data_IF_273202299029
#
_entry.id   IF_273202299029
#
_cell.length_a   1.000
_cell.length_b   1.000
_cell.length_c   1.000
_cell.angle_alpha   90.00
_cell.angle_beta   90.00
_cell.angle_gamma   90.00
#
_symmetry.space_group_name_H-M   'P 1'
#
loop_
_entity.id
_entity.type
_entity.pdbx_description
1 polymer ?
#
# COMPACT_ATOMS: atom_id res chain seq x y z
N UNK A 1 -45.33 -37.41 14.35
CA UNK A 1 -46.24 -36.72 12.94
C UNK A 1 -45.80 -35.19 13.32
N UNK A 2 -44.34 -34.83 13.68
CA UNK A 2 -44.05 -34.23 12.72
C UNK A 2 -44.59 -32.90 11.91
N UNK A 3 -43.64 -31.84 12.43
CA UNK A 3 -42.81 -31.20 12.01
C UNK A 3 -41.80 -29.73 12.66
N UNK A 4 -41.05 -29.79 13.48
CA UNK A 4 -40.15 -28.50 13.50
C UNK A 4 -39.50 -28.24 12.19
N UNK A 5 -39.55 -27.79 11.43
CA UNK A 5 -38.12 -28.09 10.15
C UNK A 5 -38.68 -26.14 9.49
N UNK A 6 -37.90 -25.40 9.85
CA UNK A 6 -36.86 -24.69 9.29
C UNK A 6 -36.70 -23.54 9.99
N UNK A 7 -35.36 -23.66 10.86
CA UNK A 7 -33.83 -23.24 10.12
C UNK A 7 -34.46 -22.19 9.25
N UNK A 8 -33.69 -20.99 9.99
CA UNK A 8 -33.50 -19.71 9.70
C UNK A 8 -32.50 -19.84 9.16
N UNK A 9 -32.36 -19.91 8.03
CA UNK A 9 -30.80 -20.26 6.61
C UNK A 9 -30.71 -18.89 6.88
N UNK A 10 -29.60 -18.31 7.42
CA UNK A 10 -28.99 -17.02 7.13
C UNK A 10 -29.07 -16.87 5.60
N UNK A 11 -29.69 -15.89 4.94
CA UNK A 11 -29.90 -14.87 3.89
C UNK A 11 -28.83 -14.99 3.43
N UNK A 12 -27.96 -15.97 2.64
CA UNK A 12 -26.70 -15.60 2.21
C UNK A 12 -26.86 -14.28 1.52
N UNK A 13 -25.75 -13.21 1.67
CA UNK A 13 -26.39 -12.09 1.59
C UNK A 13 -25.73 -11.98 0.34
N UNK A 14 -26.59 -11.51 -1.16
CA UNK A 14 -26.60 -11.98 -2.43
C UNK A 14 -25.84 -9.96 -2.58
N UNK A 15 -24.48 -10.74 -2.44
CA UNK A 15 -23.69 -9.23 -2.51
C UNK A 15 -24.32 -8.78 -4.41
N UNK A 16 -24.52 -7.84 -4.75
CA UNK A 16 -24.66 -7.07 -6.11
C UNK A 16 -22.89 -7.32 -6.66
N UNK A 17 -22.99 -7.85 -8.07
CA UNK A 17 -21.63 -8.32 -8.49
C UNK A 17 -20.77 -6.81 -9.00
N UNK A 18 -21.36 -5.52 -9.06
CA UNK A 18 -21.21 -4.02 -9.19
C UNK A 18 -19.98 -3.70 -7.63
N UNK A 19 -20.84 -4.38 -6.60
CA UNK A 19 -19.92 -3.82 -5.12
C UNK A 19 -18.42 -4.53 -5.01
N UNK A 20 -18.68 -5.76 -5.46
CA UNK A 20 -17.24 -6.85 -5.43
C UNK A 20 -16.27 -6.26 -6.65
N UNK A 21 -16.95 -5.48 -7.99
CA UNK A 21 -16.12 -5.45 -8.91
C UNK A 21 -15.34 -4.05 -8.38
N UNK A 22 -16.37 -2.85 -7.52
CA UNK A 22 -16.15 -1.38 -6.90
C UNK A 22 -14.47 -1.72 -5.97
N UNK A 23 -15.02 -2.62 -5.03
CA UNK A 23 -14.53 -2.55 -4.14
C UNK A 23 -12.80 -3.42 -4.21
N UNK A 24 -12.91 -3.92 -5.72
CA UNK A 24 -11.97 -4.44 -6.41
C UNK A 24 -10.69 -3.40 -6.76
N UNK A 25 -11.59 -2.63 -7.83
CA UNK A 25 -11.18 -1.64 -8.00
C UNK A 25 -10.54 -0.38 -6.78
N UNK A 26 -11.54 -0.19 -6.04
CA UNK A 26 -10.61 0.22 -4.95
C UNK A 26 -9.51 0.07 -4.36
N UNK A 27 -9.32 -1.57 -4.33
CA UNK A 27 -8.09 -2.19 -3.75
C UNK A 27 -7.18 -1.77 -4.53
N UNK A 28 -7.47 -2.23 -5.91
CA UNK A 28 -6.32 -1.66 -7.07
C UNK A 28 -5.42 -0.18 -6.94
N UNK A 29 -6.55 0.85 -6.64
CA UNK A 29 -5.82 1.96 -6.61
C UNK A 29 -5.24 2.15 -5.52
N UNK A 30 -5.36 1.30 -4.47
CA UNK A 30 -4.83 1.62 -2.87
C UNK A 30 -3.36 1.04 -3.06
N UNK A 31 -3.12 0.13 -3.71
CA UNK A 31 -2.15 -1.40 -4.06
C UNK A 31 -1.11 -0.07 -4.99
N UNK A 32 -1.70 0.61 -5.96
CA UNK A 32 -1.12 0.83 -7.12
C UNK A 32 -0.17 2.33 -6.78
N UNK A 33 -1.35 2.89 -5.38
CA UNK A 33 -0.48 4.29 -4.88
C UNK A 33 0.70 3.55 -3.65
N UNK A 34 0.50 2.73 -3.17
CA UNK A 34 1.59 2.07 -2.18
C UNK A 34 3.17 1.56 -2.96
N UNK A 35 2.49 1.24 -4.38
CA UNK A 35 3.47 0.70 -5.14
C UNK A 35 4.40 2.21 -5.35
N UNK A 36 3.62 2.67 -6.40
CA UNK A 36 4.17 3.98 -6.32
C UNK A 36 4.92 5.07 -5.23
N UNK A 37 4.53 4.75 -4.30
CA UNK A 37 5.45 5.65 -2.82
C UNK A 37 6.57 4.93 -2.24
N UNK A 38 6.36 3.11 -2.76
CA UNK A 38 7.32 2.42 -2.10
C UNK A 38 8.41 2.75 -3.58
N UNK A 39 8.36 2.92 -4.73
CA UNK A 39 9.53 2.85 -5.35
C UNK A 39 9.86 4.41 -5.51
N UNK A 40 9.11 5.55 -5.31
CA UNK A 40 9.72 6.61 -4.56
C UNK A 40 10.76 6.91 -3.58
N UNK A 41 10.35 6.32 -2.29
CA UNK A 41 11.20 5.64 -1.23
C UNK A 41 12.42 5.07 -1.60
N UNK A 42 12.29 3.97 -2.17
CA UNK A 42 13.68 3.10 -3.15
C UNK A 42 14.50 4.33 -3.73
N UNK A 43 13.99 4.98 -4.45
CA UNK A 43 14.98 6.15 -5.97
C UNK A 43 15.65 7.07 -4.62
N UNK A 44 14.88 8.00 -3.82
CA UNK A 44 15.56 8.48 -2.50
C UNK A 44 16.49 8.02 -1.43
N UNK A 45 16.33 6.63 -1.10
CA UNK A 45 17.66 5.68 -0.37
C UNK A 45 18.53 5.75 -1.38
N UNK A 46 18.32 5.00 -2.67
CA UNK A 46 19.63 4.67 -3.59
C UNK A 46 20.14 6.13 -4.20
N UNK A 47 19.62 7.21 -4.26
CA UNK A 47 20.54 8.60 -4.73
C UNK A 47 21.22 9.23 -3.13
N UNK A 48 20.87 8.45 -1.93
CA UNK A 48 21.18 9.27 -0.55
C UNK A 48 22.10 8.34 -0.56
N UNK A 49 22.32 7.40 -0.72
CA UNK A 49 23.63 5.88 -0.73
C UNK A 49 24.11 5.96 -2.03
N UNK A 50 24.22 6.48 -3.16
CA UNK A 50 25.20 6.46 -3.70
C UNK A 50 26.04 7.45 -3.72
N UNK A 51 27.39 6.96 -3.90
CA UNK A 51 28.74 7.89 -4.00
C UNK A 51 28.86 7.93 -4.97
N UNK A 52 29.08 9.35 -5.29
CA UNK A 52 29.38 10.39 -6.85
C UNK A 52 30.54 10.53 -6.56
N UNK A 53 31.20 10.20 -7.40
CA UNK A 53 33.45 10.17 -7.10
C UNK A 53 33.30 11.97 -7.65
N UNK A 54 32.91 12.52 -7.82
CA UNK A 54 32.40 14.23 -8.03
C UNK A 54 32.19 14.57 -7.22
N UNK A 55 30.97 14.45 -6.12
CA UNK A 55 30.60 14.92 -5.29
C UNK A 55 31.54 15.05 -4.22
N UNK A 56 31.42 16.25 -3.33
CA UNK A 56 32.02 16.80 -1.92
C UNK A 56 30.87 15.63 -1.00
N UNK A 57 31.89 14.66 -0.26
CA UNK A 57 31.66 13.73 0.75
C UNK A 57 30.60 14.11 1.93
N UNK A 58 29.11 13.88 1.80
CA UNK A 58 28.52 14.39 2.74
C UNK A 58 28.22 13.47 3.29
N UNK A 59 28.45 13.50 5.47
CA UNK A 59 28.13 12.02 5.79
C UNK A 59 26.30 12.17 6.22
N UNK A 60 25.72 13.06 6.31
CA UNK A 60 24.38 12.95 6.24
C UNK A 60 23.35 12.97 5.22
N UNK A 61 24.33 12.70 4.10
CA UNK A 61 23.30 12.46 3.18
C UNK A 61 22.57 11.23 3.30
N UNK A 62 23.63 10.43 3.59
CA UNK A 62 22.01 8.65 3.60
C UNK A 62 21.38 9.10 4.73
N UNK A 63 21.28 8.98 6.14
CA UNK A 63 20.11 9.91 7.31
C UNK A 63 18.90 10.86 6.70
N UNK A 64 19.33 11.56 6.14
CA UNK A 64 18.22 12.14 5.03
C UNK A 64 17.76 12.04 4.09
N UNK A 65 18.23 10.83 3.19
CA UNK A 65 17.37 10.12 2.43
C UNK A 65 16.75 9.02 3.04
N UNK A 66 16.91 8.70 4.04
CA UNK A 66 16.33 7.60 4.96
C UNK A 66 15.33 8.05 5.25
N UNK A 67 15.30 9.83 6.02
CA UNK A 67 14.02 10.20 6.48
C UNK A 67 13.24 10.64 5.39
N UNK A 68 13.56 10.83 4.01
CA UNK A 68 12.75 10.91 3.28
C UNK A 68 11.80 10.35 2.56
N UNK A 69 12.67 8.89 2.46
CA UNK A 69 11.76 7.76 2.29
C UNK A 69 11.21 6.93 3.32
N UNK A 70 11.16 7.36 4.38
CA UNK A 70 10.26 6.83 5.53
C UNK A 70 8.91 7.88 5.37
N UNK A 71 9.07 9.01 5.51
CA UNK A 71 8.45 10.01 5.20
C UNK A 71 7.26 10.00 3.61
N UNK A 72 7.72 9.56 2.89
CA UNK A 72 7.02 8.88 1.49
C UNK A 72 6.21 7.58 1.81
N UNK A 73 6.67 6.85 2.80
CA UNK A 73 6.43 5.51 3.25
C UNK A 73 4.75 5.91 4.31
N UNK A 74 5.10 6.64 5.33
CA UNK A 74 3.91 7.06 5.73
C UNK A 74 3.06 7.68 5.34
N UNK A 75 3.57 8.56 4.68
CA UNK A 75 2.24 9.28 3.66
C UNK A 75 1.26 8.70 3.13
N UNK A 76 1.57 7.15 2.57
CA UNK A 76 0.79 5.92 2.14
C UNK A 76 0.16 5.10 3.01
N UNK A 77 0.53 5.41 4.26
CA UNK A 77 0.16 4.48 5.44
C UNK A 77 0.92 2.70 5.48
N UNK A 78 2.33 2.72 4.82
CA UNK A 78 3.50 2.05 4.91
C UNK A 78 4.46 2.27 6.38
#
# INVERSE_FOLDING_TARGET
MTDPTAAGTPAAASHPPGRDLESTVERLELLEAQVQALGQAMRALLQGLEDIPDQEPDPERPGRAARLAHELLLAQGL
#
